data_IF_615638937003
#
_entry.id   IF_615638937003
#
_cell.length_a   1.000
_cell.length_b   1.000
_cell.length_c   1.000
_cell.angle_alpha   90.00
_cell.angle_beta   90.00
_cell.angle_gamma   90.00
#
_symmetry.space_group_name_H-M   'P 1'
#
loop_
_entity.id
_entity.type
_entity.pdbx_description
1 polymer ?
#
# COMPACT_ATOMS: atom_id res chain seq x y z
N UNK A 1 -42.78 32.52 43.77
CA UNK A 1 -41.50 30.94 44.09
C UNK A 1 -40.62 31.40 43.99
N UNK A 2 -39.83 31.28 44.95
CA UNK A 2 -38.89 30.18 45.47
C UNK A 2 -38.62 29.05 44.22
N UNK A 3 -37.23 28.51 44.30
CA UNK A 3 -36.01 29.06 44.81
C UNK A 3 -34.90 29.08 44.16
N UNK A 4 -33.66 29.55 44.57
CA UNK A 4 -32.41 29.46 45.08
C UNK A 4 -31.55 28.91 44.21
N UNK A 5 -30.13 29.23 43.35
CA UNK A 5 -28.66 29.02 43.50
C UNK A 5 -28.41 29.08 45.10
N UNK A 6 -27.71 28.37 45.79
CA UNK A 6 -26.24 28.83 46.40
C UNK A 6 -25.42 28.12 46.53
N UNK A 7 -24.23 28.82 45.92
CA UNK A 7 -23.07 28.32 46.61
C UNK A 7 -22.80 28.08 47.92
N UNK A 8 -21.40 27.72 48.07
CA UNK A 8 -20.45 27.84 49.64
C UNK A 8 -19.43 26.70 49.53
N UNK A 9 -18.05 27.38 49.27
CA UNK A 9 -16.79 27.16 50.29
C UNK A 9 -16.40 27.53 51.47
N UNK A 10 -16.06 26.93 52.31
CA UNK A 10 -15.46 26.71 53.50
C UNK A 10 -13.99 25.93 53.78
N UNK A 11 -13.15 26.35 54.65
CA UNK A 11 -11.72 26.42 54.33
C UNK A 11 -10.90 25.10 55.28
N UNK A 12 -9.23 25.31 55.63
CA UNK A 12 -8.50 24.36 56.06
C UNK A 12 -8.69 23.87 57.12
N UNK A 13 -8.21 22.78 57.69
CA UNK A 13 -7.46 22.67 59.01
C UNK A 13 -6.52 21.66 59.14
N UNK A 14 -5.09 21.34 60.16
CA UNK A 14 -4.05 20.60 59.75
C UNK A 14 -4.07 20.33 61.35
N UNK A 15 -3.75 19.24 61.94
CA UNK A 15 -2.68 17.96 61.41
C UNK A 15 -2.45 17.24 62.16
N UNK A 16 -1.84 16.18 62.49
CA UNK A 16 -1.31 14.79 61.97
C UNK A 16 -1.34 13.95 62.39
N UNK A 17 -1.34 12.50 61.15
CA UNK A 17 -1.16 11.18 62.25
C UNK A 17 -0.51 10.42 60.72
N UNK A 18 0.15 9.05 61.37
CA UNK A 18 0.78 8.32 60.05
C UNK A 18 0.57 6.94 59.92
N UNK A 19 0.77 6.13 59.24
CA UNK A 19 0.67 4.70 59.04
C UNK A 19 0.28 4.23 57.79
N UNK A 20 0.13 2.71 57.44
CA UNK A 20 -0.25 2.29 56.43
C UNK A 20 -1.24 1.56 56.36
N UNK A 21 -1.82 1.61 55.12
CA UNK A 21 -2.08 0.58 54.14
C UNK A 21 -2.12 0.71 52.05
N UNK A 22 -2.06 -0.49 51.82
CA UNK A 22 -1.60 -0.39 50.48
C UNK A 22 -2.78 -1.58 49.68
N UNK A 23 -4.14 -1.60 48.88
CA UNK A 23 -4.29 -2.86 48.62
C UNK A 23 -3.79 -4.02 47.45
N UNK A 24 -3.39 -5.06 47.91
CA UNK A 24 -3.15 -6.00 47.06
C UNK A 24 -3.94 -6.39 45.55
N UNK A 25 -3.24 -6.97 44.69
CA UNK A 25 -3.58 -7.53 43.41
C UNK A 25 -4.38 -8.55 43.50
N UNK A 26 -5.22 -8.96 42.58
CA UNK A 26 -5.78 -10.43 42.02
C UNK A 26 -5.35 -10.36 40.79
N UNK A 27 -3.76 -11.55 40.68
CA UNK A 27 -3.34 -11.50 39.42
C UNK A 27 -3.20 -12.93 39.53
N UNK A 28 -3.51 -13.92 40.45
CA UNK A 28 -2.86 -15.20 40.37
C UNK A 28 -4.05 -16.34 39.73
N UNK A 29 -5.09 -15.99 39.60
CA UNK A 29 -6.03 -16.55 39.24
C UNK A 29 -6.26 -16.66 37.70
N UNK A 30 -6.19 -15.67 37.25
CA UNK A 30 -6.45 -16.04 35.39
C UNK A 30 -5.02 -16.77 34.98
N UNK A 31 -3.92 -16.73 35.90
CA UNK A 31 -2.86 -16.79 35.38
C UNK A 31 -2.71 -19.05 34.77
N UNK A 32 -3.78 -19.54 35.88
CA UNK A 32 -4.19 -20.87 35.81
C UNK A 32 -5.15 -21.13 35.41
N UNK A 33 -5.75 -20.42 34.86
CA UNK A 33 -7.58 -20.90 33.80
C UNK A 33 -6.32 -20.77 32.44
N UNK A 34 -5.60 -19.99 31.78
CA UNK A 34 -4.49 -20.12 30.71
C UNK A 34 -3.90 -21.28 30.83
N UNK A 35 -3.38 -21.84 31.79
CA UNK A 35 -2.38 -22.52 31.74
C UNK A 35 -3.22 -23.92 31.66
N UNK A 36 -3.90 -24.09 31.95
CA UNK A 36 -5.29 -25.04 31.46
C UNK A 36 -5.70 -25.32 29.96
N UNK A 37 -5.68 -24.01 29.06
CA UNK A 37 -6.14 -23.71 28.23
C UNK A 37 -4.91 -24.79 27.67
N UNK A 38 -3.60 -23.84 27.53
CA UNK A 38 -2.27 -24.43 27.24
C UNK A 38 -1.85 -25.22 26.77
N UNK A 39 -2.53 -26.52 28.02
CA UNK A 39 -2.32 -27.85 28.36
C UNK A 39 -3.14 -28.70 26.95
N UNK A 40 -4.49 -27.80 26.85
CA UNK A 40 -5.27 -28.82 25.35
C UNK A 40 -4.89 -28.48 24.43
N UNK A 41 -4.43 -27.10 24.10
CA UNK A 41 -4.13 -26.80 22.83
C UNK A 41 -2.08 -27.20 21.97
N UNK A 42 -1.38 -27.59 22.98
CA UNK A 42 -0.27 -28.67 23.18
C UNK A 42 -0.20 -29.34 21.74
N UNK A 43 -1.42 -30.36 21.75
CA UNK A 43 -1.41 -31.90 20.81
C UNK A 43 -1.68 -31.14 19.54
N UNK A 44 -2.12 -30.04 19.43
CA UNK A 44 -2.46 -29.55 17.74
C UNK A 44 -0.78 -29.19 16.86
N UNK A 45 0.05 -28.84 17.42
CA UNK A 45 0.93 -28.52 16.64
C UNK A 45 1.85 -29.62 16.00
N UNK A 46 1.51 -30.47 15.20
CA UNK A 46 1.80 -31.61 14.57
C UNK A 46 2.16 -31.19 13.16
N UNK A 47 3.26 -31.17 12.45
CA UNK A 47 4.42 -31.69 11.44
C UNK A 47 3.67 -30.82 9.99
N UNK A 48 4.11 -29.75 10.10
CA UNK A 48 4.15 -29.38 8.15
C UNK A 48 5.00 -29.98 7.71
N UNK A 49 3.89 -31.11 6.82
CA UNK A 49 4.13 -31.98 5.51
C UNK A 49 3.18 -31.56 4.48
N UNK A 50 3.20 -31.29 3.24
CA UNK A 50 2.75 -31.51 1.83
C UNK A 50 1.86 -32.71 2.41
N UNK A 51 0.73 -32.61 1.86
CA UNK A 51 0.13 -33.90 2.00
C UNK A 51 -1.64 -33.68 0.90
N UNK A 52 -1.56 -34.23 -0.15
CA UNK A 52 -3.19 -33.95 -0.95
C UNK A 52 -4.29 -34.95 0.00
N UNK A 53 -4.58 -33.64 0.82
CA UNK A 53 -5.72 -34.32 1.95
C UNK A 53 -7.01 -33.51 1.14
N UNK A 54 -8.38 -34.41 1.14
CA UNK A 54 -9.62 -34.63 0.34
C UNK A 54 -10.23 -33.02 0.45
N UNK A 55 -10.90 -32.66 -0.63
CA UNK A 55 -11.21 -31.46 -0.85
C UNK A 55 -12.85 -31.38 0.15
N UNK A 56 -12.98 -30.49 0.83
CA UNK A 56 -14.32 -30.22 1.51
C UNK A 56 -15.53 -30.65 0.61
N UNK A 57 -16.72 -31.62 1.09
CA UNK A 57 -17.86 -31.77 0.34
C UNK A 57 -18.53 -30.02 -0.71
N UNK A 58 -18.67 -29.51 0.10
CA UNK A 58 -18.85 -28.00 -0.63
C UNK A 58 -18.19 -27.09 -0.91
N UNK A 59 -16.78 -27.59 -1.51
CA UNK A 59 -15.79 -26.58 -2.04
C UNK A 59 -16.07 -26.26 -3.35
N UNK A 60 -15.57 -25.03 -3.69
CA UNK A 60 -16.12 -24.06 -5.55
C UNK A 60 -14.54 -24.58 -6.27
N UNK A 61 -13.34 -24.87 -5.24
CA UNK A 61 -12.49 -24.77 -6.24
C UNK A 61 -11.92 -26.85 -5.72
N UNK A 62 -11.56 -27.32 -6.84
CA UNK A 62 -11.81 -29.06 -6.34
C UNK A 62 -10.10 -28.93 -6.16
N UNK A 63 -9.40 -28.51 -6.25
CA UNK A 63 -8.10 -28.39 -5.40
C UNK A 63 -7.53 -26.80 -5.24
N UNK A 64 -6.39 -27.19 -4.10
CA UNK A 64 -6.01 -25.16 -3.94
C UNK A 64 -5.01 -24.97 -4.10
N UNK A 65 -4.79 -24.91 -5.33
CA UNK A 65 -3.80 -25.14 -6.22
C UNK A 65 -3.51 -24.03 -7.75
N UNK A 66 -2.62 -23.28 -8.00
CA UNK A 66 -2.26 -22.77 -8.74
C UNK A 66 -2.96 -23.01 -10.36
N UNK A 67 -2.84 -24.18 -10.70
CA UNK A 67 -3.51 -24.74 -11.56
C UNK A 67 -4.97 -24.57 -12.24
N UNK A 68 -5.78 -25.09 -10.67
CA UNK A 68 -6.80 -25.39 -10.70
C UNK A 68 -7.74 -23.93 -10.65
N UNK A 69 -7.12 -22.79 -9.67
CA UNK A 69 -7.17 -21.13 -9.80
C UNK A 69 -7.05 -20.87 -11.30
N UNK A 70 -6.22 -21.11 -11.96
CA UNK A 70 -6.28 -21.00 -13.54
C UNK A 70 -7.44 -21.37 -14.78
N UNK A 71 -7.47 -22.63 -14.06
CA UNK A 71 -8.68 -23.78 -14.93
C UNK A 71 -10.15 -23.30 -14.79
N UNK A 72 -10.76 -22.72 -13.23
CA UNK A 72 -11.11 -21.49 -13.01
C UNK A 72 -11.63 -20.04 -13.47
N UNK A 73 -10.32 -19.38 -13.51
CA UNK A 73 -9.93 -17.93 -14.10
C UNK A 73 -10.39 -18.19 -15.38
N UNK A 74 -9.73 -19.22 -16.00
CA UNK A 74 -10.37 -19.15 -17.99
C UNK A 74 -11.49 -19.21 -17.87
N UNK A 75 -13.02 -19.21 -17.22
CA UNK A 75 -14.08 -19.38 -17.53
C UNK A 75 -14.58 -17.79 -16.99
N UNK A 76 -13.48 -17.22 -15.67
CA UNK A 76 -14.21 -16.15 -15.26
C UNK A 76 -13.66 -15.03 -16.58
N UNK A 77 -15.02 -13.55 -16.00
CA UNK A 77 -15.00 -12.24 -17.54
C UNK A 77 -14.88 -11.00 -16.22
N UNK A 78 -15.16 -11.20 -15.32
CA UNK A 78 -15.13 -9.82 -14.02
C UNK A 78 -14.20 -9.87 -13.13
N UNK A 79 -12.88 -9.95 -13.52
CA UNK A 79 -11.49 -10.64 -12.28
C UNK A 79 -11.41 -8.54 -11.42
N UNK A 80 -11.57 -9.10 -10.04
CA UNK A 80 -10.81 -7.99 -9.78
C UNK A 80 -9.44 -8.01 -9.25
N UNK A 81 -8.42 -7.45 -9.25
CA UNK A 81 -7.09 -6.96 -8.54
C UNK A 81 -7.18 -5.93 -7.61
N UNK A 82 -6.10 -6.86 -6.54
CA UNK A 82 -6.07 -6.13 -4.97
C UNK A 82 -4.33 -6.46 -5.41
N UNK A 83 -3.76 -5.11 -5.76
CA UNK A 83 -2.46 -5.19 -6.17
C UNK A 83 -1.34 -3.91 -4.66
N UNK A 84 -0.34 -4.25 -4.45
CA UNK A 84 0.71 -3.06 -3.53
C UNK A 84 2.28 -3.38 -3.82
N UNK A 85 2.48 -3.10 -3.51
CA UNK A 85 4.06 -2.57 -3.46
C UNK A 85 4.84 -3.51 -4.24
N UNK A 86 4.61 -4.54 -3.73
CA UNK A 86 5.46 -6.12 -4.23
C UNK A 86 5.65 -6.21 -5.86
N UNK A 87 4.14 -5.99 -6.77
CA UNK A 87 4.17 -5.61 -8.05
C UNK A 87 5.47 -4.79 -8.78
N UNK A 88 5.79 -3.91 -7.79
CA UNK A 88 6.84 -2.79 -8.45
C UNK A 88 8.19 -3.20 -7.86
N UNK A 89 8.40 -4.15 -6.79
CA UNK A 89 9.65 -4.37 -6.27
C UNK A 89 10.61 -4.63 -7.18
N UNK A 90 10.35 -5.58 -8.01
CA UNK A 90 11.35 -5.82 -9.34
C UNK A 90 11.62 -4.98 -10.54
N UNK A 91 10.79 -3.39 -10.15
CA UNK A 91 10.98 -2.26 -11.60
C UNK A 91 12.00 -1.14 -10.64
N UNK A 92 12.53 -1.78 -9.41
CA UNK A 92 13.76 -1.03 -8.63
C UNK A 92 12.81 -0.17 -8.02
N UNK A 93 11.41 0.02 -7.44
CA UNK A 93 11.05 0.95 -6.73
C UNK A 93 11.02 0.06 -5.59
N UNK A 94 11.08 0.53 -4.08
CA UNK A 94 11.48 -0.22 -3.06
C UNK A 94 10.06 -0.20 -2.05
N UNK A 95 9.40 -1.33 -1.75
CA UNK A 95 8.27 -1.82 -0.59
C UNK A 95 8.29 -0.46 0.53
N UNK A 96 7.46 -0.20 1.02
CA UNK A 96 7.31 0.61 1.85
C UNK A 96 8.18 -0.32 3.26
N UNK A 97 8.24 -1.17 3.55
CA UNK A 97 8.24 -2.45 4.84
C UNK A 97 9.22 -3.41 5.07
N UNK A 98 9.74 -3.40 4.17
CA UNK A 98 10.47 -4.55 3.63
C UNK A 98 12.04 -4.28 4.77
N UNK A 99 12.25 -4.99 6.03
CA UNK A 99 13.42 -5.03 6.49
C UNK A 99 14.34 -4.64 5.47
N UNK A 100 15.51 -3.36 6.26
CA UNK A 100 16.91 -2.92 5.19
C UNK A 100 16.28 -2.61 3.77
N UNK A 101 15.74 -2.92 2.80
CA UNK A 101 15.29 -2.33 1.91
C UNK A 101 14.30 -1.62 1.44
N UNK A 102 13.22 -1.53 2.47
CA UNK A 102 11.94 -0.99 2.37
C UNK A 102 12.11 0.82 2.73
N UNK A 103 11.34 1.47 1.67
CA UNK A 103 11.55 3.33 2.23
C UNK A 103 11.75 3.45 3.55
N UNK A 104 11.23 2.73 4.52
CA UNK A 104 11.35 3.12 6.17
C UNK A 104 12.61 3.13 6.40
N UNK A 105 13.53 2.26 6.27
CA UNK A 105 14.98 2.20 6.36
C UNK A 105 15.64 3.04 6.33
N UNK A 106 15.01 3.40 4.74
CA UNK A 106 16.48 4.85 3.94
C UNK A 106 15.80 6.50 4.70
N UNK A 107 14.68 5.93 5.41
CA UNK A 107 14.30 7.84 6.05
C UNK A 107 14.84 8.33 7.03
N UNK A 108 15.64 7.66 7.99
CA UNK A 108 16.85 8.54 8.53
C UNK A 108 17.49 10.03 8.86
N UNK A 109 17.70 9.63 7.38
CA UNK A 109 18.11 11.22 7.00
C UNK A 109 17.02 12.06 7.06
N UNK A 110 16.43 12.09 7.43
CA UNK A 110 15.31 13.22 7.57
C UNK A 110 14.97 13.56 8.76
N UNK A 111 15.23 13.28 10.08
CA UNK A 111 15.09 13.30 11.10
C UNK A 111 13.79 13.08 11.58
N UNK A 112 12.64 12.34 11.41
CA UNK A 112 11.35 12.14 11.69
C UNK A 112 11.47 11.49 13.04
N UNK A 113 10.19 11.95 13.53
CA UNK A 113 9.72 11.11 15.23
C UNK A 113 8.98 9.98 15.11
N UNK A 114 9.17 9.49 13.60
CA UNK A 114 8.50 7.84 13.24
C UNK A 114 8.72 7.80 11.77
N UNK A 115 9.40 6.60 11.17
CA UNK A 115 9.55 6.69 9.56
C UNK A 115 7.78 7.01 9.07
N UNK A 116 6.81 6.42 9.37
CA UNK A 116 5.71 7.14 8.64
C UNK A 116 5.00 8.56 8.81
N UNK A 117 5.69 9.27 9.75
CA UNK A 117 5.40 10.80 9.77
C UNK A 117 5.90 11.25 8.57
N UNK A 118 6.65 11.30 7.33
CA UNK A 118 6.41 11.68 6.17
C UNK A 118 5.46 11.69 5.44
N UNK A 119 4.17 10.96 5.35
CA UNK A 119 2.73 10.44 4.93
C UNK A 119 2.11 10.94 6.25
N UNK A 120 2.08 11.54 6.91
CA UNK A 120 0.79 12.53 7.84
C UNK A 120 0.32 13.24 7.32
N UNK A 121 -0.66 13.59 6.90
CA UNK A 121 -1.37 14.98 6.65
C UNK A 121 -1.20 16.36 7.82
N UNK A 122 -0.89 15.96 8.95
CA UNK A 122 -0.68 17.37 9.78
C UNK A 122 0.63 17.82 10.27
N UNK A 123 1.28 16.01 9.91
CA UNK A 123 3.09 16.65 9.87
C UNK A 123 3.19 17.12 8.85
N UNK A 124 2.61 16.86 7.83
CA UNK A 124 3.18 17.83 6.22
C UNK A 124 2.94 18.98 6.40
N UNK A 125 1.63 19.68 6.74
CA UNK A 125 1.04 20.95 6.94
C UNK A 125 2.07 21.75 7.57
N UNK A 126 2.67 20.81 8.84
CA UNK A 126 3.86 21.95 9.37
C UNK A 126 5.13 21.88 8.72
N UNK A 127 5.55 20.86 8.06
CA UNK A 127 7.32 20.39 7.36
C UNK A 127 7.00 19.92 6.08
N UNK A 128 6.73 20.19 5.30
CA UNK A 128 6.36 19.24 4.12
C UNK A 128 8.00 19.06 3.31
N UNK A 129 8.55 19.62 3.49
CA UNK A 129 9.99 19.47 3.24
C UNK A 129 10.65 17.99 2.91
N UNK A 130 10.81 17.08 4.14
CA UNK A 130 11.17 15.79 3.46
C UNK A 130 10.14 15.02 2.88
N UNK A 131 8.65 15.28 2.70
CA UNK A 131 8.00 14.65 1.58
C UNK A 131 8.62 14.82 0.54
N UNK A 132 9.13 16.47 -0.26
CA UNK A 132 8.97 16.98 -1.58
C UNK A 132 10.70 16.54 -1.74
N UNK A 133 11.94 16.08 -0.97
CA UNK A 133 12.95 15.33 -1.16
C UNK A 133 12.49 13.75 -1.74
N UNK A 134 11.73 13.55 -0.67
CA UNK A 134 11.40 12.00 -1.26
C UNK A 134 10.92 11.74 -2.11
N UNK A 135 9.61 12.71 -2.63
CA UNK A 135 9.25 12.61 -4.22
C UNK A 135 10.23 12.92 -5.29
N UNK A 136 10.96 13.85 -4.97
CA UNK A 136 11.99 14.03 -5.94
C UNK A 136 12.76 12.43 -6.47
N UNK A 137 13.14 11.73 -5.27
CA UNK A 137 13.83 10.19 -5.18
C UNK A 137 13.36 9.53 -5.93
N UNK A 138 11.53 9.39 -5.75
CA UNK A 138 10.88 8.60 -5.96
C UNK A 138 10.06 8.72 -7.43
N UNK A 139 10.65 9.63 -7.94
CA UNK A 139 9.55 10.21 -9.31
C UNK A 139 9.53 9.65 -10.71
N UNK A 140 8.39 8.91 -11.35
CA UNK A 140 7.83 7.63 -11.70
C UNK A 140 8.76 7.28 -13.55
N UNK A 141 8.86 8.76 -13.66
CA UNK A 141 10.03 8.50 -15.13
C UNK A 141 11.39 8.22 -15.15
N UNK A 142 11.92 7.61 -14.14
CA UNK A 142 12.65 6.52 -13.94
C UNK A 142 12.43 5.13 -13.87
N UNK A 143 11.29 4.87 -14.04
CA UNK A 143 11.19 3.29 -13.76
C UNK A 143 9.92 3.01 -14.81
N UNK A 144 10.46 1.14 -15.01
CA UNK A 144 9.73 0.66 -16.62
C UNK A 144 8.80 -0.16 -15.72
N UNK A 145 7.22 -0.20 -16.38
CA UNK A 145 6.38 -1.41 -15.81
C UNK A 145 7.02 -3.05 -15.34
N UNK A 146 6.68 -3.20 -14.68
CA UNK A 146 6.95 -4.79 -14.47
C UNK A 146 6.22 -6.02 -15.52
N UNK A 147 6.65 -7.40 -15.15
CA UNK A 147 5.58 -8.41 -15.80
C UNK A 147 4.83 -8.09 -15.46
N UNK A 148 3.95 -8.16 -14.18
CA UNK A 148 3.14 -8.06 -13.68
C UNK A 148 2.48 -7.13 -13.96
N UNK A 149 2.56 -5.59 -14.32
CA UNK A 149 1.96 -5.00 -14.39
C UNK A 149 1.27 -5.12 -16.24
N UNK A 150 1.92 -5.54 -17.01
CA UNK A 150 1.82 -6.29 -18.19
C UNK A 150 0.52 -7.60 -17.89
N UNK A 151 0.81 -8.16 -16.99
CA UNK A 151 -0.49 -9.43 -16.80
C UNK A 151 -1.68 -8.29 -16.69
N UNK A 152 -1.56 -7.46 -15.84
CA UNK A 152 -2.97 -6.55 -15.73
C UNK A 152 -3.59 -5.84 -16.71
N UNK A 153 -2.31 -5.21 -18.03
CA UNK A 153 -3.10 -4.93 -18.94
C UNK A 153 -3.78 -6.04 -19.92
N UNK A 154 -2.67 -7.25 -20.17
CA UNK A 154 -3.63 -8.83 -21.02
C UNK A 154 -4.97 -8.86 -20.29
N UNK A 155 -5.19 -8.78 -18.58
CA UNK A 155 -6.37 -9.23 -18.42
C UNK A 155 -7.67 -8.16 -19.16
N UNK A 156 -7.02 -7.00 -19.36
CA UNK A 156 -7.85 -6.35 -20.26
C UNK A 156 -8.28 -6.43 -21.52
N UNK A 157 -7.08 -6.99 -22.38
CA UNK A 157 -6.80 -7.19 -23.35
C UNK A 157 -8.12 -8.57 -23.72
N UNK A 158 -7.69 -9.13 -22.66
CA UNK A 158 -8.27 -10.60 -22.81
C UNK A 158 -9.75 -10.61 -22.65
N UNK A 159 -10.15 -9.36 -22.22
CA UNK A 159 -12.04 -9.00 -22.01
C UNK A 159 -12.08 -9.40 -20.44
N UNK A 160 -10.85 -9.68 -19.54
CA UNK A 160 -11.47 -10.61 -18.40
C UNK A 160 -11.47 -9.17 -17.19
N UNK A 161 -11.01 -8.51 -17.29
CA UNK A 161 -10.25 -7.18 -15.77
C UNK A 161 -11.46 -6.56 -15.94
N UNK A 162 -12.59 -6.59 -14.54
CA UNK A 162 -12.96 -5.66 -14.48
C UNK A 162 -12.80 -4.14 -13.23
N UNK A 163 -11.82 -4.19 -12.37
CA UNK A 163 -10.79 -3.28 -11.95
C UNK A 163 -9.63 -4.01 -11.06
N UNK A 164 -8.86 -2.98 -11.37
CA UNK A 164 -7.57 -2.87 -10.78
C UNK A 164 -7.90 -2.24 -9.28
N UNK A 165 -7.74 -2.50 -7.73
CA UNK A 165 -7.74 -1.47 -6.69
C UNK A 165 -6.29 -1.57 -6.43
N UNK A 166 -5.45 -0.49 -6.72
CA UNK A 166 -4.14 -0.58 -6.59
C UNK A 166 -3.66 0.00 -4.77
N UNK A 167 -2.87 0.10 -4.17
CA UNK A 167 -2.14 0.89 -2.70
C UNK A 167 -1.04 1.40 -3.44
N UNK A 168 -0.67 1.61 -5.23
CA UNK A 168 0.73 1.96 -5.18
C UNK A 168 0.34 3.71 -5.83
N UNK A 169 1.29 4.65 -5.71
CA UNK A 169 1.30 5.68 -6.44
C UNK A 169 1.96 6.06 -7.23
N UNK A 170 2.75 4.91 -7.68
CA UNK A 170 3.64 5.11 -8.82
C UNK A 170 3.85 5.15 -9.93
N UNK A 171 2.43 4.75 -10.35
CA UNK A 171 1.22 5.02 -11.65
C UNK A 171 1.80 3.92 -12.60
N UNK A 172 2.47 2.92 -12.53
CA UNK A 172 3.27 1.61 -13.15
C UNK A 172 1.89 1.03 -14.02
N UNK A 173 1.00 0.89 -13.72
CA UNK A 173 -0.43 0.27 -14.07
C UNK A 173 -0.95 1.57 -15.26
N UNK A 174 -0.55 2.83 -15.21
CA UNK A 174 -0.81 3.60 -16.37
C UNK A 174 0.21 3.14 -17.29
N UNK A 175 1.37 3.76 -16.85
CA UNK A 175 2.61 3.50 -18.05
C UNK A 175 2.74 1.69 -18.11
N UNK A 176 1.94 0.83 -18.43
CA UNK A 176 1.91 -0.41 -18.64
C UNK A 176 0.72 -0.16 -19.96
N UNK A 177 -0.19 0.63 -19.84
CA UNK A 177 -1.28 0.86 -21.13
C UNK A 177 -2.26 0.51 -20.14
N UNK A 178 -2.37 -0.10 -19.34
CA UNK A 178 -3.79 -0.54 -18.63
C UNK A 178 -4.87 0.95 -18.76
N UNK A 179 -6.22 0.41 -19.12
CA UNK A 179 -7.02 2.06 -19.21
C UNK A 179 -7.58 2.10 -17.99
N UNK A 180 -7.25 3.81 -18.01
CA UNK A 180 -7.63 4.73 -16.87
C UNK A 180 -9.09 4.23 -16.11
N UNK A 181 -9.79 4.19 -16.52
CA UNK A 181 -11.40 3.86 -16.30
C UNK A 181 -11.17 2.07 -15.21
N UNK A 182 -10.13 1.35 -15.74
CA UNK A 182 -10.22 0.12 -14.79
C UNK A 182 -9.53 0.31 -13.35
N UNK A 183 -8.54 1.87 -13.11
CA UNK A 183 -7.73 1.84 -12.01
C UNK A 183 -8.61 2.65 -11.11
N UNK A 184 -8.09 1.71 -10.18
CA UNK A 184 -8.76 2.96 -8.70
C UNK A 184 -7.31 3.22 -7.87
N UNK A 185 -6.64 3.72 -7.90
CA UNK A 185 -5.86 4.11 -7.32
C UNK A 185 -6.14 4.30 -5.47
N UNK A 186 -6.60 3.50 -4.62
CA UNK A 186 -6.91 3.74 -2.96
C UNK A 186 -6.35 4.59 -2.89
N UNK A 187 -4.93 4.59 -2.45
CA UNK A 187 -4.05 6.00 -1.99
C UNK A 187 -3.53 6.59 -2.76
N UNK A 188 -4.31 6.88 -4.21
CA UNK A 188 -4.33 8.29 -4.65
C UNK A 188 -2.95 8.46 -5.88
N UNK A 189 -2.53 9.68 -6.41
CA UNK A 189 -1.60 8.97 -7.28
C UNK A 189 -0.78 10.73 -7.32
N UNK A 190 0.47 10.44 -8.08
CA UNK A 190 1.28 12.08 -8.42
C UNK A 190 0.58 12.18 -9.60
N UNK A 191 0.24 11.79 -10.57
CA UNK A 191 -0.43 12.84 -11.69
C UNK A 191 -0.66 13.95 -11.80
N UNK A 192 -2.06 13.95 -10.64
CA UNK A 192 -2.58 15.62 -10.48
C UNK A 192 -2.14 15.69 -9.22
N UNK A 193 -2.57 17.05 -8.62
CA UNK A 193 -1.86 17.99 -7.53
C UNK A 193 -3.05 19.30 -7.10
N UNK A 194 -3.35 19.01 -5.58
CA UNK A 194 -4.30 20.15 -5.59
C UNK A 194 -3.80 20.70 -4.48
N UNK A 195 -4.01 22.57 -4.01
CA UNK A 195 -3.81 23.40 -3.19
C UNK A 195 -4.58 22.62 -2.23
N UNK A 196 -3.74 22.54 -0.97
CA UNK A 196 -4.61 22.33 0.60
C UNK A 196 -5.75 23.39 0.86
N UNK A 197 -5.15 24.99 0.44
CA UNK A 197 -6.42 25.69 1.09
C UNK A 197 -7.18 26.09 0.00
N UNK A 198 -7.24 26.48 -1.28
CA UNK A 198 -8.37 26.44 -2.12
C UNK A 198 -9.09 25.79 -3.72
N UNK A 199 -8.17 24.11 -3.33
CA UNK A 199 -8.16 23.22 -4.21
C UNK A 199 -8.02 23.65 -5.31
N UNK A 200 -7.24 24.47 -6.07
CA UNK A 200 -6.78 24.32 -7.50
C UNK A 200 -6.10 23.34 -7.88
N UNK A 201 -6.87 22.77 -8.60
CA UNK A 201 -5.48 21.70 -9.48
C UNK A 201 -4.36 22.02 -10.24
N UNK A 202 -3.45 21.81 -10.22
CA UNK A 202 -1.71 21.29 -10.81
C UNK A 202 -1.79 20.26 -11.50
N UNK A 203 -1.19 20.12 -12.74
CA UNK A 203 -0.38 18.48 -13.77
C UNK A 203 0.46 18.59 -12.45
N UNK A 204 1.25 17.32 -12.97
CA UNK A 204 2.44 16.64 -12.68
C UNK A 204 3.34 17.42 -13.26
N UNK A 205 4.34 17.79 -14.61
CA UNK A 205 5.13 18.81 -14.60
C UNK A 205 4.86 20.19 -13.95
N UNK A 206 4.14 20.69 -13.74
CA UNK A 206 4.53 22.06 -12.85
C UNK A 206 4.89 21.73 -11.60
N UNK A 207 4.16 20.70 -10.55
CA UNK A 207 4.94 20.37 -9.34
C UNK A 207 6.16 19.72 -9.61
N UNK A 208 6.30 18.93 -10.56
CA UNK A 208 7.82 18.28 -10.65
C UNK A 208 8.80 19.39 -11.12
N UNK A 209 8.45 20.44 -11.84
CA UNK A 209 9.80 21.50 -11.93
C UNK A 209 9.97 22.34 -10.86
N UNK A 210 9.10 22.46 -9.45
CA UNK A 210 9.34 23.09 -8.30
C UNK A 210 10.20 21.92 -7.37
N UNK A 211 9.79 20.59 -7.64
CA UNK A 211 10.37 19.81 -6.65
C UNK A 211 11.65 20.01 -7.47
N UNK A 212 11.87 19.31 -8.29
CA UNK A 212 13.14 19.18 -9.25
C UNK A 212 14.25 20.53 -8.72
N UNK A 213 13.89 21.23 -8.19
CA UNK A 213 14.70 23.12 -7.70
C UNK A 213 15.15 22.33 -5.63
N UNK A 214 14.28 21.37 -5.38
CA UNK A 214 14.18 21.13 -4.05
C UNK A 214 13.57 22.39 -3.31
N UNK A 215 12.51 23.13 -3.90
CA UNK A 215 11.30 23.94 -3.58
C UNK A 215 10.54 23.18 -3.32
N UNK A 216 9.47 24.12 -2.24
CA UNK A 216 8.23 23.39 -1.80
C UNK A 216 6.88 23.69 -2.55
N UNK A 217 6.21 23.58 -3.49
CA UNK A 217 5.29 23.72 -4.65
C UNK A 217 4.05 24.82 -3.72
N UNK A 218 3.75 25.98 -4.32
CA UNK A 218 2.78 27.04 -3.95
C UNK A 218 1.95 27.43 -4.92
N UNK A 219 0.80 27.70 -4.73
CA UNK A 219 -0.49 27.85 -5.04
C UNK A 219 -0.41 29.48 -5.86
N UNK A 220 -0.50 29.60 -6.71
CA UNK A 220 -0.32 31.27 -7.52
C UNK A 220 -1.95 31.92 -7.35
N UNK A 221 -2.35 31.31 -6.36
CA UNK A 221 -3.70 32.19 -6.21
C UNK A 221 -3.97 32.44 -4.51
N UNK A 222 -3.12 31.67 -3.62
CA UNK A 222 -3.26 32.09 -2.30
C UNK A 222 -2.55 31.59 -1.42
N UNK A 223 -0.86 31.26 -2.27
CA UNK A 223 0.14 30.84 -1.62
C UNK A 223 -0.03 29.75 -0.67
N UNK A 224 -0.88 28.54 -0.97
CA UNK A 224 -1.40 27.62 0.06
C UNK A 224 -0.18 26.31 -0.43
N UNK A 225 -0.03 25.35 0.02
CA UNK A 225 0.66 24.34 -0.39
C UNK A 225 0.33 23.45 -1.36
N UNK A 226 0.71 23.02 -2.05
CA UNK A 226 0.19 22.27 -3.62
C UNK A 226 1.03 20.76 -2.54
N UNK A 227 -0.45 19.54 -2.71
CA UNK A 227 0.04 18.63 -2.07
C UNK A 227 -0.37 17.44 -3.32
N UNK A 228 0.55 16.66 -4.18
CA UNK A 228 -0.01 15.50 -5.06
C UNK A 228 -1.16 14.79 -4.41
N UNK A 229 -2.03 14.56 -5.25
CA UNK A 229 -3.58 13.77 -5.01
C UNK A 229 -3.14 12.51 -4.11
N UNK A 230 -2.05 12.04 -3.63
CA UNK A 230 -2.34 10.70 -2.89
C UNK A 230 -2.16 10.72 -1.32
N UNK A 231 -2.92 9.79 -1.18
CA UNK A 231 -3.92 9.98 0.30
C UNK A 231 -2.82 9.65 1.82
N UNK A 232 -2.52 11.03 2.33
CA UNK A 232 -1.91 10.68 3.84
C UNK A 232 -2.79 10.17 4.76
N UNK A 233 -1.96 9.76 5.56
CA UNK A 233 -2.75 9.12 7.12
C UNK A 233 -3.34 9.93 7.53
N UNK A 234 -4.66 9.90 7.85
CA UNK A 234 -5.30 11.07 7.95
C UNK A 234 -6.54 11.57 7.44
N UNK A 235 -5.94 11.39 5.94
CA UNK A 235 -7.10 11.91 5.25
C UNK A 235 -8.32 10.20 4.82
N UNK A 236 -8.97 11.08 4.16
CA UNK A 236 -10.05 9.54 3.64
C UNK A 236 -9.92 9.52 2.31
N UNK A 237 -9.96 7.97 2.10
CA UNK A 237 -9.90 7.16 0.34
C UNK A 237 -11.11 8.28 -0.47
N UNK A 238 -10.25 8.43 -1.93
CA UNK A 238 -10.84 8.61 -3.00
C UNK A 238 -12.24 8.62 -2.93
N UNK A 239 -13.04 9.31 -3.53
CA UNK A 239 -15.17 8.94 -3.66
C UNK A 239 -14.99 7.71 -4.64
N UNK A 240 -14.25 7.67 -5.90
CA UNK A 240 -14.23 6.39 -6.47
C UNK A 240 -13.94 5.08 -6.03
N UNK A 241 -13.37 5.19 -4.92
CA UNK A 241 -12.77 4.39 -4.06
C UNK A 241 -14.16 3.46 -3.84
N UNK A 242 -14.79 4.25 -3.05
CA UNK A 242 -15.52 3.51 -2.45
C UNK A 242 -17.33 3.14 -3.76
N UNK A 243 -17.07 4.09 -4.55
CA UNK A 243 -18.20 4.07 -5.81
C UNK A 243 -17.72 2.50 -6.49
N UNK A 244 -16.58 2.48 -6.70
CA UNK A 244 -16.02 1.16 -7.99
C UNK A 244 -16.52 -0.18 -6.37
N UNK A 245 -16.28 -0.03 -5.02
CA UNK A 245 -16.66 -0.84 -3.93
C UNK A 245 -17.95 -1.51 -4.26
N UNK A 246 -18.77 -0.65 -4.35
CA UNK A 246 -20.54 -1.03 -4.43
C UNK A 246 -21.05 -1.09 -5.81
N UNK A 247 -19.99 -1.00 -7.24
CA UNK A 247 -20.12 -1.69 -8.36
C UNK A 247 -19.41 -2.74 -8.76
N UNK A 248 -18.48 -3.17 -8.16
CA UNK A 248 -17.70 -3.99 -9.20
C UNK A 248 -17.76 -5.81 -8.03
N UNK A 249 -17.87 -5.73 -6.25
CA UNK A 249 -17.32 -6.62 -6.11
C UNK A 249 -18.68 -7.40 -5.58
N UNK A 250 -19.96 -7.02 -5.96
CA UNK A 250 -20.78 -8.18 -6.12
C UNK A 250 -20.90 -8.87 -7.75
N UNK A 251 -20.41 -8.03 -8.40
CA UNK A 251 -20.24 -8.85 -10.07
C UNK A 251 -18.81 -9.42 -9.74
N UNK A 252 -17.97 -9.73 -8.88
CA UNK A 252 -16.36 -10.09 -9.15
C UNK A 252 -16.62 -11.69 -9.03
N UNK A 253 -16.51 -12.68 -10.20
CA UNK A 253 -16.29 -14.05 -10.36
C UNK A 253 -15.36 -14.13 -10.28
N UNK A 254 -13.59 -13.54 -9.84
CA UNK A 254 -12.93 -14.14 -9.60
C UNK A 254 -11.46 -12.57 -8.53
N UNK A 255 -11.08 -13.09 -7.93
CA UNK A 255 -10.46 -12.13 -7.27
C UNK A 255 -8.79 -12.63 -6.99
N UNK A 256 -8.17 -11.53 -7.82
CA UNK A 256 -6.48 -12.11 -7.54
C UNK A 256 -5.98 -11.13 -6.36
N UNK A 257 -5.35 -11.68 -5.39
CA UNK A 257 -4.72 -10.23 -5.02
C UNK A 257 -3.23 -10.92 -4.79
N UNK A 258 -2.37 -9.25 -4.87
CA UNK A 258 -0.98 -9.68 -5.48
C UNK A 258 -0.24 -8.57 -4.96
N UNK A 259 1.01 -8.82 -4.20
CA UNK A 259 1.84 -8.33 -3.83
C UNK A 259 1.57 -7.19 -2.98
N UNK A 260 1.05 -7.41 -1.90
CA UNK A 260 0.46 -6.88 -0.84
C UNK A 260 0.62 -6.96 0.60
N UNK A 261 0.61 -6.66 1.62
CA UNK A 261 1.27 -7.40 2.78
C UNK A 261 -0.40 -7.27 3.55
N UNK A 262 -1.70 -6.94 2.97
CA UNK A 262 -2.95 -6.48 3.62
C UNK A 262 -3.03 -5.99 5.10
N UNK A 263 -1.72 -5.05 5.52
CA UNK A 263 -1.84 -4.55 6.72
C UNK A 263 -2.87 -3.38 6.79
N UNK A 264 -2.66 -2.33 5.70
CA UNK A 264 -3.48 -1.06 5.79
C UNK A 264 -4.86 -1.15 5.34
N UNK A 265 -5.68 -0.60 6.69
CA UNK A 265 -7.20 -0.49 6.51
C UNK A 265 -7.37 0.72 5.69
N UNK A 266 -9.01 1.16 4.79
CA UNK A 266 -9.53 -0.10 4.73
C UNK A 266 -9.64 -0.92 3.57
N UNK A 267 -8.85 -0.89 2.90
CA UNK A 267 -8.18 -1.67 1.74
C UNK A 267 -7.59 -3.76 1.79
N UNK A 268 -7.30 -3.43 3.05
CA UNK A 268 -6.93 -5.09 3.43
C UNK A 268 -8.48 -5.63 3.88
N UNK A 269 -9.30 -4.78 3.70
CA UNK A 269 -11.12 -5.14 3.94
C UNK A 269 -11.95 -6.12 2.56
N UNK A 270 -11.28 -4.85 1.26
CA UNK A 270 -11.69 -5.59 0.25
C UNK A 270 -11.99 -6.68 -0.16
N UNK A 271 -10.69 -7.93 0.47
CA UNK A 271 -11.04 -9.11 -0.01
C UNK A 271 -12.48 -9.98 0.65
N UNK A 272 -13.11 -9.25 1.56
CA UNK A 272 -13.93 -9.74 1.92
C UNK A 272 -15.31 -9.16 1.71
N UNK A 273 -15.23 -8.42 0.01
CA UNK A 273 -16.63 -8.02 -0.35
C UNK A 273 -16.90 -8.57 -1.50
N UNK A 274 -16.42 -9.73 -1.56
CA UNK A 274 -16.91 -10.82 -3.12
C UNK A 274 -17.41 -11.47 -2.59
N UNK A 275 -18.57 -12.21 -3.22
CA UNK A 275 -19.18 -13.23 -3.09
C UNK A 275 -18.62 -14.38 -2.14
N UNK A 276 -19.64 -15.33 -1.55
CA UNK A 276 -18.88 -16.05 -0.52
C UNK A 276 -18.70 -17.48 -1.26
N UNK A 277 -18.70 -17.43 -2.82
CA UNK A 277 -18.35 -19.06 -3.43
C UNK A 277 -17.15 -18.20 -4.65
N UNK A 278 -16.73 -16.91 -4.74
CA UNK A 278 -16.39 -16.45 -5.70
C UNK A 278 -14.64 -16.79 -5.13
N UNK A 279 -13.47 -17.23 -5.75
CA UNK A 279 -12.53 -17.86 -5.50
C UNK A 279 -11.70 -16.61 -5.60
N UNK A 280 -10.57 -16.90 -4.80
CA UNK A 280 -9.90 -15.84 -4.15
C UNK A 280 -7.84 -16.28 -4.65
N UNK A 281 -7.40 -16.09 -5.02
CA UNK A 281 -6.16 -16.41 -5.83
C UNK A 281 -4.84 -15.14 -4.63
N UNK A 282 -4.04 -15.67 -3.72
CA UNK A 282 -3.12 -14.90 -3.28
C UNK A 282 -1.74 -15.51 -4.27
N UNK A 283 -1.12 -14.33 -5.10
CA UNK A 283 0.19 -14.43 -5.42
C UNK A 283 1.22 -13.61 -4.19
N UNK A 284 1.79 -14.33 -3.55
CA UNK A 284 3.06 -13.18 -2.77
C UNK A 284 3.80 -13.69 -1.91
N UNK A 285 5.14 -13.65 -1.93
CA UNK A 285 6.02 -13.98 -1.13
C UNK A 285 5.95 -14.71 0.02
N UNK A 286 4.93 -14.33 1.24
CA UNK A 286 4.16 -14.41 2.06
C UNK A 286 3.12 -14.49 2.43
N UNK A 287 2.46 -15.70 3.27
CA UNK A 287 0.97 -15.83 3.79
C UNK A 287 0.55 -14.23 4.48
N UNK A 288 -0.77 -13.96 3.57
CA UNK A 288 -1.43 -12.88 4.28
C UNK A 288 -2.70 -12.70 4.39
N UNK A 289 -3.63 -11.78 5.00
CA UNK A 289 -4.56 -11.69 4.98
C UNK A 289 -5.46 -12.63 6.04
N UNK A 290 -5.01 -13.27 6.59
CA UNK A 290 -5.45 -14.59 7.62
C UNK A 290 -6.05 -13.63 9.17
N UNK A 291 -7.02 -14.54 9.83
CA UNK A 291 -7.33 -13.92 10.78
C UNK A 291 -5.58 -14.36 11.63
N UNK A 292 -5.78 -13.10 12.64
CA UNK A 292 -4.73 -13.51 14.33
C UNK A 292 -5.15 -13.84 14.77
N UNK A 293 -6.69 -13.59 15.56
CA UNK A 293 -6.97 -13.64 16.88
C UNK A 293 -8.55 -14.74 16.69
N UNK A 294 -8.93 -15.53 17.60
CA UNK A 294 -10.51 -15.85 17.58
C UNK A 294 -11.45 -14.27 17.63
N UNK A 295 -11.26 -13.45 18.19
CA UNK A 295 -11.82 -12.14 17.91
C UNK A 295 -11.62 -11.93 16.17
N UNK A 296 -10.67 -12.22 16.00
CA UNK A 296 -10.57 -11.19 14.45
C UNK A 296 -11.64 -12.44 13.38
N UNK A 297 -11.69 -13.24 13.79
CA UNK A 297 -12.43 -14.36 13.40
C UNK A 297 -14.10 -13.80 13.52
N UNK A 298 -14.10 -13.38 14.62
CA UNK A 298 -15.69 -13.08 14.95
C UNK A 298 -16.39 -11.99 14.17
N UNK A 299 -14.97 -10.80 14.47
CA UNK A 299 -15.06 -9.68 13.26
C UNK A 299 -14.92 -9.70 11.77
N UNK A 300 -14.43 -10.26 11.62
CA UNK A 300 -13.67 -10.92 10.13
C UNK A 300 -14.90 -11.71 9.54
N UNK A 301 -15.41 -12.13 9.04
CA UNK A 301 -16.30 -12.71 7.98
C UNK A 301 -15.70 -12.34 6.56
N UNK A 302 -14.95 -13.19 6.38
CA UNK A 302 -14.06 -12.88 4.72
C UNK A 302 -12.61 -13.52 5.16
N UNK A 303 -11.83 -13.41 6.25
CA UNK A 303 -10.13 -13.95 6.16
C UNK A 303 -9.83 -14.64 4.67
N UNK A 304 -8.86 -14.87 4.88
CA UNK A 304 -8.42 -15.79 3.88
C UNK A 304 -8.02 -17.43 4.43
N UNK A 305 -8.83 -18.00 4.25
CA UNK A 305 -8.56 -19.52 4.49
C UNK A 305 -7.39 -20.72 4.34
N UNK A 306 -6.87 -20.29 3.22
CA UNK A 306 -6.21 -21.16 2.92
C UNK A 306 -5.15 -22.10 3.84
N UNK A 307 -5.15 -23.81 3.53
CA UNK A 307 -4.34 -24.63 4.40
C UNK A 307 -5.01 -24.34 5.48
N UNK A 308 -6.38 -24.61 5.52
CA UNK A 308 -7.21 -24.31 6.77
C UNK A 308 -7.90 -25.21 6.39
N UNK A 309 -9.05 -26.46 7.26
CA UNK A 309 -9.91 -27.39 6.93
C UNK A 309 -11.16 -26.29 6.13
N UNK A 310 -11.52 -25.15 7.04
CA UNK A 310 -12.71 -24.66 6.47
C UNK A 310 -12.17 -24.05 4.93
N UNK A 311 -11.14 -24.27 4.38
CA UNK A 311 -10.90 -23.55 3.04
C UNK A 311 -11.84 -24.27 2.14
N UNK A 312 -13.16 -23.34 1.16
CA UNK A 312 -13.21 -23.98 0.03
C UNK A 312 -13.38 -23.19 -1.23
N UNK A 313 -12.43 -22.10 -1.17
CA UNK A 313 -12.14 -21.26 -2.71
C UNK A 313 -10.63 -20.72 -2.29
N UNK A 314 -9.97 -20.12 -1.66
CA UNK A 314 -8.85 -19.60 -1.25
C UNK A 314 -7.34 -20.39 -1.61
N UNK A 315 -6.51 -19.57 -2.85
CA UNK A 315 -5.31 -20.25 -3.33
C UNK A 315 -4.28 -19.33 -2.87
N UNK A 316 -3.25 -20.13 -1.96
CA UNK A 316 -1.78 -18.80 -1.75
C UNK A 316 -0.91 -19.49 -2.57
N UNK A 317 -0.72 -19.03 -3.60
CA UNK A 317 0.82 -19.14 -4.37
C UNK A 317 1.88 -18.63 -4.28
N UNK A 318 3.10 -18.90 -3.50
CA UNK A 318 4.42 -18.54 -2.67
C UNK A 318 5.39 -18.22 -3.71
N UNK A 319 4.97 -17.34 -4.04
CA UNK A 319 6.59 -16.81 -5.28
C UNK A 319 6.42 -15.33 -5.32
N UNK A 320 7.59 -14.61 -5.91
CA UNK A 320 7.59 -13.21 -6.48
C UNK A 320 6.19 -12.73 -7.10
N UNK A 321 5.67 -11.89 -8.14
CA UNK A 321 5.02 -11.11 -8.28
C UNK A 321 5.33 -11.84 -10.17
N UNK A 322 6.11 -11.60 -10.19
CA UNK A 322 6.27 -11.99 -12.13
C UNK A 322 6.61 -13.30 -11.94
N UNK A 323 7.13 -14.39 -10.83
CA UNK A 323 7.46 -15.77 -11.40
C UNK A 323 5.81 -16.05 -11.29
N UNK A 324 4.91 -15.63 -10.53
CA UNK A 324 3.99 -16.61 -9.75
C UNK A 324 2.32 -15.85 -11.35
N UNK A 325 2.93 -14.69 -11.89
CA UNK A 325 2.41 -14.54 -13.09
C UNK A 325 2.75 -15.11 -13.96
N UNK A 326 3.72 -15.19 -14.13
CA UNK A 326 4.44 -16.08 -15.41
C UNK A 326 3.90 -17.56 -15.40
N UNK A 327 3.79 -18.71 -13.96
CA UNK A 327 3.28 -19.27 -14.31
C UNK A 327 1.99 -19.05 -14.12
N UNK A 328 1.18 -18.49 -14.00
CA UNK A 328 -0.43 -18.22 -14.26
C UNK A 328 -0.64 -17.90 -15.54
N UNK A 329 0.02 -16.97 -16.08
CA UNK A 329 0.08 -17.27 -17.76
C UNK A 329 0.08 -18.53 -18.43
N UNK A 330 1.24 -19.17 -18.29
CA UNK A 330 1.26 -20.88 -18.87
C UNK A 330 0.37 -21.24 -18.81
N UNK A 331 -0.41 -21.46 -17.45
CA UNK A 331 -1.00 -22.56 -17.12
C UNK A 331 -2.60 -22.33 -17.49
N UNK A 332 -2.44 -20.67 -18.59
CA UNK A 332 -3.74 -20.30 -19.00
C UNK A 332 -3.96 -20.83 -20.57
N UNK A 333 -2.25 -20.79 -21.26
CA UNK A 333 -2.04 -20.58 -22.67
C UNK A 333 -1.94 -19.36 -23.09
N UNK A 334 -1.17 -18.16 -22.80
CA UNK A 334 -1.40 -16.68 -22.95
C UNK A 334 -0.06 -16.80 -22.88
N UNK A 335 0.81 -17.23 -22.97
CA UNK A 335 2.87 -17.17 -23.09
C UNK A 335 2.60 -16.34 -24.39
N UNK A 336 2.92 -17.23 -25.56
CA UNK A 336 2.64 -16.28 -26.76
C UNK A 336 2.40 -14.83 -27.04
N UNK A 337 0.96 -14.44 -26.07
CA UNK A 337 0.24 -12.88 -26.38
C UNK A 337 0.96 -11.69 -24.76
N UNK A 338 1.77 -12.71 -23.99
CA UNK A 338 2.29 -12.17 -22.82
C UNK A 338 3.82 -11.62 -23.59
N UNK A 339 4.42 -12.77 -23.84
CA UNK A 339 5.78 -12.43 -24.35
C UNK A 339 5.75 -10.99 -25.40
N UNK A 340 4.55 -11.50 -26.21
CA UNK A 340 4.66 -10.26 -27.40
C UNK A 340 4.37 -9.21 -26.77
N UNK A 341 3.77 -9.06 -26.34
CA UNK A 341 3.57 -7.78 -24.96
C UNK A 341 4.88 -6.95 -24.78
N UNK A 342 5.35 -7.83 -23.74
CA UNK A 342 6.72 -7.66 -23.01
C UNK A 342 7.83 -7.43 -24.29
N UNK A 343 7.92 -8.16 -25.46
CA UNK A 343 8.61 -7.28 -26.09
C UNK A 343 8.73 -6.17 -27.47
N UNK A 344 6.54 -5.87 -27.43
CA UNK A 344 6.61 -4.47 -27.68
C UNK A 344 7.08 -3.22 -27.11
N UNK A 345 6.53 -3.47 -26.02
CA UNK A 345 7.09 -2.40 -24.56
C UNK A 345 8.65 -2.23 -24.45
N UNK A 346 9.44 -3.44 -24.50
CA UNK A 346 10.35 -3.29 -24.27
C UNK A 346 11.53 -2.81 -25.95
N UNK A 347 10.86 -2.80 -27.22
CA UNK A 347 11.35 -2.63 -27.72
C UNK A 347 10.37 -0.85 -28.22
N UNK A 348 9.80 -0.31 -27.96
CA UNK A 348 9.05 0.69 -27.22
C UNK A 348 10.27 1.88 -26.55
N UNK A 349 10.22 1.02 -25.14
CA UNK A 349 11.60 1.49 -24.29
C UNK A 349 12.52 1.49 -25.05
N UNK A 350 13.55 0.85 -25.16
CA UNK A 350 14.68 1.13 -26.24
C UNK A 350 14.80 2.38 -27.00
N UNK A 351 13.49 2.24 -27.91
CA UNK A 351 13.30 3.63 -28.37
C UNK A 351 12.86 5.35 -27.91
N UNK A 352 12.20 5.02 -26.83
CA UNK A 352 12.05 6.14 -25.84
C UNK A 352 13.59 6.79 -24.70
N UNK A 353 14.34 5.65 -24.76
CA UNK A 353 15.67 5.57 -24.35
C UNK A 353 16.23 6.61 -25.43
N UNK A 354 16.45 5.69 -26.61
CA UNK A 354 17.41 6.64 -27.59
C UNK A 354 16.87 8.17 -28.29
N UNK A 355 15.52 8.32 -28.01
CA UNK A 355 15.06 9.49 -27.66
C UNK A 355 15.25 10.65 -26.77
N UNK A 356 15.33 10.06 -25.48
CA UNK A 356 15.84 10.81 -24.12
C UNK A 356 17.90 11.25 -24.62
N UNK A 357 18.13 10.47 -25.23
CA UNK A 357 19.38 10.55 -25.64
C UNK A 357 19.77 11.52 -26.54
N UNK A 358 19.06 11.60 -27.44
CA UNK A 358 19.08 12.62 -28.10
C UNK A 358 19.19 14.08 -27.94
N UNK A 359 18.23 14.42 -26.85
CA UNK A 359 18.59 15.56 -26.30
C UNK A 359 19.83 16.60 -26.12
N UNK A 360 19.80 17.90 -25.93
CA UNK A 360 21.25 18.34 -25.55
C UNK A 360 21.50 18.19 -24.71
N UNK A 361 22.74 17.17 -24.35
CA UNK A 361 23.55 17.42 -22.89
C UNK A 361 24.09 18.69 -22.55
N UNK A 362 23.28 19.79 -21.70
CA UNK A 362 24.28 20.56 -20.98
C UNK A 362 24.19 19.59 -19.45
N UNK A 363 25.39 19.10 -20.16
CA UNK A 363 25.50 18.22 -18.27
C UNK A 363 27.28 18.61 -18.13
N UNK A 364 27.39 18.17 -16.92
CA UNK A 364 28.76 18.32 -16.30
C UNK A 364 29.43 19.36 -15.41
N UNK A 365 29.81 20.47 -15.77
CA UNK A 365 30.58 21.27 -15.35
C UNK A 365 29.58 22.74 -14.19
N UNK A 366 28.54 22.44 -14.81
CA UNK A 366 27.73 23.37 -13.52
C UNK A 366 27.56 22.95 -12.14
N UNK A 367 27.89 21.61 -12.30
CA UNK A 367 27.33 20.73 -10.68
C UNK A 367 28.45 20.74 -10.09
N UNK A 368 29.64 20.77 -10.07
CA UNK A 368 30.82 21.44 -9.18
C UNK A 368 30.72 22.41 -8.75
N UNK A 369 30.29 23.26 -9.91
CA UNK A 369 30.40 24.98 -9.61
C UNK A 369 29.28 25.52 -8.82
N UNK A 370 28.02 24.51 -9.07
CA UNK A 370 26.75 25.15 -8.22
C UNK A 370 27.33 24.51 -6.99
N UNK A 371 28.20 23.43 -6.52
CA UNK A 371 28.46 23.07 -5.06
C UNK A 371 29.25 23.97 -4.33
N UNK A 372 30.08 24.31 -5.31
CA UNK A 372 31.78 25.83 -5.01
C UNK A 372 30.48 26.55 -4.55
N UNK A 373 29.30 27.26 -5.39
CA UNK A 373 28.27 28.09 -4.68
C UNK A 373 27.97 28.30 -4.16
N UNK A 374 27.16 27.47 -3.89
CA UNK A 374 26.06 26.82 -2.31
C UNK A 374 27.11 27.00 -1.27
N UNK A 375 28.16 25.91 -1.33
CA UNK A 375 29.56 26.29 0.01
C UNK A 375 30.17 27.62 0.55
N UNK A 376 29.94 28.53 -0.85
CA UNK A 376 30.34 29.94 -0.46
C UNK A 376 29.19 30.59 -0.03
N UNK A 377 27.76 30.61 -0.21
CA UNK A 377 26.66 31.53 0.51
C UNK A 377 26.65 30.57 1.77
N UNK A 378 26.26 29.38 1.80
CA UNK A 378 26.63 28.85 3.30
C UNK A 378 27.42 29.39 4.04
N UNK A 379 29.35 29.78 4.06
CA UNK A 379 30.04 30.60 4.72
C UNK A 379 29.77 32.18 5.07
N UNK A 380 28.69 32.48 4.21
CA UNK A 380 28.65 34.16 4.35
C UNK A 380 27.53 34.24 5.67
N UNK A 381 26.42 33.42 5.17
CA UNK A 381 25.57 33.98 6.12
C UNK A 381 25.26 33.96 7.42
N UNK A 382 26.23 33.45 7.90
CA UNK A 382 26.87 33.29 9.38
C UNK A 382 27.44 34.40 10.17
N UNK A 383 28.07 35.21 8.93
CA UNK A 383 28.84 36.57 9.34
C UNK A 383 27.70 37.66 9.76
N UNK A 384 26.80 37.83 9.14
CA UNK A 384 26.08 38.70 9.27
C UNK A 384 24.47 38.92 10.20
N UNK A 385 25.10 37.83 11.08
CA UNK A 385 24.13 37.36 12.51
C UNK A 385 24.86 38.45 13.44
N UNK A 386 25.75 38.62 13.87
CA UNK A 386 26.59 39.30 14.96
C UNK A 386 27.23 40.42 14.57
N UNK A 387 26.08 41.51 14.63
CA UNK A 387 26.32 42.84 14.78
C UNK A 387 24.91 43.28 15.83
#
# INVERSE_FOLDING_TARGET
MKNKKNTYTLESNKKPADDTDKPKSDDEDDATMLQQLMSQFSGLFGSLKSSDEPVAKDSVLKAFDLKTAAEYMSKCSNIVVMAGAGISTSAGIPDFRSPETGLYSQLEKYNLPFPEAVFHLDFFRTNPKPFFLLAKELYPQKFTPTPTHYFLRLLDEKNKLLRIFTQNIDSLERVAGVPTDKIVEAHGTFFTSHCLNCRKEYDLEFVKEIIFKDEIPRCKECDGIIKPDIVFFGEGLPRRFHECINSDFDKADFLIIIGTSLQVAPFNRLQTFVDKDCPRLLINREPVGKSKSPMDAINASGSLLYGTKANRRDVFHQSTCDEGVTELVKLLGWEDDFNKLLESEGTSLEKAKEHLSTAPNETGENADRLAEQIAKAALNDDETKKE
#
